data_IF_854992193059
#
_entry.id   IF_854992193059
#
_cell.length_a   1.000
_cell.length_b   1.000
_cell.length_c   1.000
_cell.angle_alpha   90.00
_cell.angle_beta   90.00
_cell.angle_gamma   90.00
#
_symmetry.space_group_name_H-M   'P 1'
#
loop_
_entity.id
_entity.type
_entity.pdbx_description
1 polymer ?
#
# COMPACT_ATOMS: atom_id res chain seq x y z
N UNK A 1 -41.65 -15.05 16.15
CA UNK A 1 -41.29 -13.80 15.39
C UNK A 1 -39.92 -13.59 15.54
N UNK A 2 -39.94 -14.15 14.05
CA UNK A 2 -38.14 -14.23 13.68
C UNK A 2 -38.05 -12.72 13.44
N UNK A 3 -36.52 -11.95 14.48
CA UNK A 3 -36.45 -10.68 13.95
C UNK A 3 -35.70 -10.64 12.75
N UNK A 4 -36.33 -9.80 11.64
CA UNK A 4 -35.42 -9.60 10.69
C UNK A 4 -34.00 -9.05 10.94
N UNK A 5 -33.12 -9.53 10.48
CA UNK A 5 -31.71 -9.90 10.57
C UNK A 5 -31.00 -8.82 9.46
N UNK A 6 -31.91 -9.03 8.47
CA UNK A 6 -31.58 -8.56 7.35
C UNK A 6 -31.49 -7.27 6.57
N UNK A 7 -31.77 -6.01 7.44
CA UNK A 7 -31.75 -4.85 6.88
C UNK A 7 -30.34 -4.10 7.23
N UNK A 8 -29.98 -4.35 8.32
CA UNK A 8 -28.27 -3.97 8.81
C UNK A 8 -27.18 -4.05 7.94
N UNK A 9 -27.14 -5.51 7.07
CA UNK A 9 -25.68 -5.92 6.36
C UNK A 9 -26.06 -5.23 5.07
N UNK A 10 -26.87 -4.22 4.43
CA UNK A 10 -26.86 -3.25 3.60
C UNK A 10 -26.54 -2.03 3.74
N UNK A 11 -26.66 -1.39 4.73
CA UNK A 11 -25.53 0.09 4.63
C UNK A 11 -24.51 -0.26 4.29
N UNK A 12 -24.34 0.47 3.10
CA UNK A 12 -23.13 0.51 2.18
C UNK A 12 -22.87 2.50 1.99
N UNK A 13 -22.95 3.47 3.38
CA UNK A 13 -22.66 4.71 2.46
C UNK A 13 -21.92 5.12 1.47
N UNK A 14 -22.76 5.97 1.04
CA UNK A 14 -21.61 6.93 0.11
C UNK A 14 -20.62 7.62 0.69
N UNK A 15 -19.09 7.61 -0.32
CA UNK A 15 -18.23 8.18 0.41
C UNK A 15 -18.34 9.65 0.13
N UNK A 16 -18.11 10.12 1.63
CA UNK A 16 -18.51 11.73 1.70
C UNK A 16 -17.28 12.29 0.61
N UNK A 17 -17.93 13.78 -0.09
CA UNK A 17 -17.40 14.41 -0.99
C UNK A 17 -15.91 15.00 -0.85
N UNK A 18 -15.72 15.74 0.65
CA UNK A 18 -14.40 15.69 0.82
C UNK A 18 -13.40 15.02 0.82
N UNK A 19 -14.02 13.31 1.32
CA UNK A 19 -12.45 12.50 1.43
C UNK A 19 -12.92 11.60 -0.04
N UNK A 20 -13.96 11.83 -1.06
CA UNK A 20 -13.61 11.88 -2.26
C UNK A 20 -12.30 12.35 -3.24
N UNK A 21 -12.68 13.43 -2.72
CA UNK A 21 -11.61 14.72 -3.61
C UNK A 21 -10.31 14.58 -2.57
N UNK A 22 -10.05 13.90 -1.48
CA UNK A 22 -8.70 14.10 -0.75
C UNK A 22 -8.23 12.60 -2.00
N UNK A 23 -8.87 11.80 -1.77
CA UNK A 23 -8.71 10.79 -2.44
C UNK A 23 -8.17 10.52 -3.94
N UNK A 24 -8.92 11.41 -4.44
CA UNK A 24 -8.99 12.01 -6.11
C UNK A 24 -7.48 12.88 -6.38
N UNK A 25 -7.26 13.53 -6.06
CA UNK A 25 -6.06 14.51 -5.69
C UNK A 25 -4.73 13.32 -5.64
N UNK A 26 -4.89 12.38 -4.43
CA UNK A 26 -3.73 11.41 -4.44
C UNK A 26 -4.21 10.32 -5.72
N UNK A 27 -4.99 9.81 -5.90
CA UNK A 27 -4.69 9.24 -7.36
C UNK A 27 -3.99 9.93 -8.59
N UNK A 28 -4.05 11.42 -9.08
CA UNK A 28 -3.79 12.39 -10.11
C UNK A 28 -2.49 12.63 -9.54
N UNK A 29 -1.95 12.45 -8.22
CA UNK A 29 -0.26 12.23 -7.41
C UNK A 29 0.12 11.05 -7.71
N UNK A 30 -0.19 10.09 -7.39
CA UNK A 30 0.28 8.87 -7.76
C UNK A 30 0.60 8.17 -9.61
N UNK A 31 -0.40 8.66 -10.32
CA UNK A 31 -0.07 8.13 -11.79
C UNK A 31 1.22 9.36 -12.21
N UNK A 32 0.92 10.67 -12.02
CA UNK A 32 2.02 11.43 -12.64
C UNK A 32 3.23 11.31 -11.74
N UNK A 33 3.11 10.92 -10.37
CA UNK A 33 4.72 10.98 -9.80
C UNK A 33 4.83 9.49 -10.04
N UNK A 34 3.88 8.28 -9.80
CA UNK A 34 4.39 7.35 -10.45
C UNK A 34 5.07 6.88 -11.28
N UNK A 35 4.16 7.44 -12.60
CA UNK A 35 5.27 7.45 -14.10
C UNK A 35 6.25 7.71 -14.07
N UNK A 36 6.49 9.29 -13.60
CA UNK A 36 8.00 9.81 -13.30
C UNK A 36 9.12 9.28 -12.95
N UNK A 37 8.29 8.70 -11.72
CA UNK A 37 9.50 7.79 -10.77
C UNK A 37 10.12 6.54 -11.64
N UNK A 38 9.15 5.75 -12.38
CA UNK A 38 8.77 4.70 -12.78
C UNK A 38 9.81 4.29 -14.16
N UNK A 39 9.24 4.90 -15.36
CA UNK A 39 9.65 5.29 -16.37
C UNK A 39 10.68 6.80 -16.52
N UNK A 40 11.14 7.58 -16.20
CA UNK A 40 11.91 8.48 -16.22
C UNK A 40 12.49 8.82 -15.00
N UNK A 41 13.47 7.88 -14.25
CA UNK A 41 14.12 7.76 -12.90
C UNK A 41 14.99 8.73 -12.95
N UNK A 42 15.75 9.12 -14.00
CA UNK A 42 16.59 10.01 -14.09
C UNK A 42 16.33 11.63 -13.72
N UNK A 43 15.46 11.86 -14.93
CA UNK A 43 14.83 13.54 -14.41
C UNK A 43 13.70 13.20 -13.22
N UNK A 44 13.75 12.04 -12.54
CA UNK A 44 12.67 12.30 -11.52
C UNK A 44 13.58 12.44 -10.03
N UNK A 45 15.39 12.34 -10.11
CA UNK A 45 16.03 12.16 -9.07
C UNK A 45 16.14 13.86 -8.60
N UNK A 46 15.94 14.92 -9.92
CA UNK A 46 16.39 16.29 -10.02
C UNK A 46 15.07 17.05 -9.34
N UNK A 47 14.11 16.49 -9.31
CA UNK A 47 12.74 16.86 -8.41
C UNK A 47 12.36 16.83 -7.33
N UNK A 48 13.18 15.26 -7.44
CA UNK A 48 12.71 14.61 -5.61
C UNK A 48 12.89 15.32 -4.08
N UNK A 49 12.16 14.60 -3.60
CA UNK A 49 12.57 15.79 -2.09
C UNK A 49 13.60 15.44 -1.03
N UNK A 50 14.55 14.42 -1.77
CA UNK A 50 15.46 13.74 -1.03
C UNK A 50 16.66 13.22 -1.90
N UNK A 51 17.86 13.00 -1.91
CA UNK A 51 18.93 12.84 -2.55
C UNK A 51 18.87 11.34 -2.95
N UNK A 52 18.41 10.97 -3.69
CA UNK A 52 18.12 9.22 -4.56
C UNK A 52 18.74 9.07 -5.39
N UNK A 53 18.60 7.72 -6.23
CA UNK A 53 19.56 6.88 -7.59
C UNK A 53 18.69 6.63 -8.44
N UNK A 54 18.37 6.64 -9.94
CA UNK A 54 17.54 6.04 -10.42
C UNK A 54 16.91 4.77 -10.34
N UNK A 55 17.92 4.01 -9.93
CA UNK A 55 17.50 2.81 -9.31
C UNK A 55 16.34 2.97 -8.38
N UNK A 56 16.76 4.07 -7.22
CA UNK A 56 15.91 3.83 -6.38
C UNK A 56 14.56 4.40 -6.72
N UNK A 57 14.60 5.08 -7.11
CA UNK A 57 13.27 6.22 -8.08
C UNK A 57 12.22 5.17 -8.38
N UNK A 58 12.72 4.06 -9.40
CA UNK A 58 12.14 3.21 -9.94
C UNK A 58 11.09 2.50 -9.01
N UNK A 59 12.14 2.00 -7.97
CA UNK A 59 10.92 1.19 -6.62
C UNK A 59 10.07 1.76 -6.83
N UNK A 60 10.18 3.23 -6.11
CA UNK A 60 9.13 4.35 -5.07
C UNK A 60 8.20 4.32 -6.62
N UNK A 61 8.62 4.73 -8.02
CA UNK A 61 7.49 4.85 -9.02
C UNK A 61 6.71 3.01 -8.89
N UNK A 62 7.10 2.10 -8.45
CA UNK A 62 6.40 0.77 -8.77
C UNK A 62 5.31 0.92 -7.19
N UNK A 63 5.43 1.37 -6.19
CA UNK A 63 5.10 1.30 -5.09
C UNK A 63 3.59 2.78 -5.32
N UNK A 64 3.85 3.41 -6.25
CA UNK A 64 2.78 4.53 -6.21
C UNK A 64 2.02 4.25 -7.21
N UNK A 65 2.22 3.36 -8.20
CA UNK A 65 1.54 3.12 -9.77
C UNK A 65 0.67 1.84 -9.09
N UNK A 66 1.82 0.80 -8.37
CA UNK A 66 0.53 -0.11 -7.62
C UNK A 66 -0.14 0.30 -6.73
N UNK A 67 -0.77 1.28 -5.95
CA UNK A 67 -1.09 1.88 -4.87
C UNK A 67 -2.40 3.06 -5.97
N UNK A 68 -2.15 3.17 -6.68
CA UNK A 68 -2.89 3.59 -7.37
C UNK A 68 -4.26 3.21 -7.95
N UNK A 69 -3.84 1.79 -8.07
CA UNK A 69 -5.37 0.80 -8.16
C UNK A 69 -6.78 0.65 -6.86
N UNK A 70 -6.11 0.29 -5.76
CA UNK A 70 -6.61 0.75 -4.58
C UNK A 70 -7.54 2.30 -4.44
N UNK A 71 -7.08 3.05 -4.72
CA UNK A 71 -7.16 4.60 -4.66
C UNK A 71 -8.32 4.54 -5.64
N UNK A 72 -8.32 4.64 -6.88
CA UNK A 72 -9.11 4.38 -8.06
C UNK A 72 -10.53 3.63 -7.59
N UNK A 73 -9.97 2.07 -7.52
CA UNK A 73 -11.54 1.70 -7.25
C UNK A 73 -12.20 2.02 -6.12
N UNK A 74 -11.55 2.58 -5.12
CA UNK A 74 -12.11 3.67 -4.05
C UNK A 74 -12.89 4.76 -4.48
N UNK A 75 -11.97 5.62 -5.27
CA UNK A 75 -13.08 6.61 -6.32
C UNK A 75 -14.11 6.52 -6.99
N UNK A 76 -13.82 4.90 -7.71
CA UNK A 76 -14.93 4.55 -8.67
C UNK A 76 -16.38 3.79 -8.35
N UNK A 77 -15.82 3.25 -7.70
CA UNK A 77 -16.85 2.47 -6.15
C UNK A 77 -17.71 3.41 -5.62
N UNK A 78 -17.29 4.65 -5.21
CA UNK A 78 -17.90 5.21 -4.22
C UNK A 78 -18.57 5.31 -3.33
N UNK A 79 -18.35 3.74 -2.39
CA UNK A 79 -19.06 3.30 -1.50
C UNK A 79 -17.99 3.01 0.02
N UNK A 80 -18.23 2.99 1.08
CA UNK A 80 -17.47 3.12 2.32
C UNK A 80 -17.07 1.85 2.51
N UNK A 81 -17.39 0.44 1.56
CA UNK A 81 -16.85 -0.76 1.90
C UNK A 81 -15.43 -1.07 0.91
N UNK A 82 -14.88 -0.56 0.41
CA UNK A 82 -13.80 -0.54 -0.60
C UNK A 82 -12.92 0.67 0.41
N UNK A 83 -14.09 1.37 0.33
CA UNK A 83 -13.33 3.25 1.06
C UNK A 83 -12.25 2.68 2.17
N UNK A 84 -13.31 2.13 3.18
CA UNK A 84 -12.54 1.25 4.70
C UNK A 84 -11.47 0.67 4.89
N UNK A 85 -11.26 -0.23 3.84
CA UNK A 85 -9.94 -0.62 3.32
C UNK A 85 -8.65 0.10 2.92
N UNK A 86 -8.84 0.88 2.05
CA UNK A 86 -8.07 2.07 1.32
C UNK A 86 -7.41 3.33 2.15
N UNK A 87 -8.62 3.56 2.97
CA UNK A 87 -8.26 4.77 3.94
C UNK A 87 -7.25 4.31 5.46
N UNK A 88 -8.23 2.86 5.38
CA UNK A 88 -7.26 2.24 6.67
C UNK A 88 -5.61 2.52 6.08
N UNK A 89 -5.06 1.73 5.31
CA UNK A 89 -3.96 1.71 4.51
C UNK A 89 -3.44 2.73 4.54
N UNK A 90 -4.12 3.69 3.59
CA UNK A 90 -3.49 4.87 3.28
C UNK A 90 -3.10 5.83 4.82
N UNK A 91 -4.20 5.81 5.80
CA UNK A 91 -3.91 6.67 7.25
C UNK A 91 -2.61 6.38 7.78
N UNK A 92 -2.48 4.75 8.16
CA UNK A 92 -1.02 4.64 8.02
C UNK A 92 0.53 4.31 7.40
N UNK A 93 0.42 4.34 6.13
CA UNK A 93 0.80 5.09 5.19
C UNK A 93 1.32 6.22 5.39
N UNK A 94 0.55 7.39 5.65
CA UNK A 94 0.78 8.86 5.43
C UNK A 94 0.72 9.33 6.96
N UNK A 95 1.14 8.49 8.11
CA UNK A 95 1.07 8.75 9.14
C UNK A 95 2.48 8.41 9.58
N UNK A 96 2.92 7.21 8.96
CA UNK A 96 4.64 6.63 9.06
C UNK A 96 5.48 7.52 8.16
N UNK A 97 5.09 7.87 7.01
CA UNK A 97 5.74 8.66 6.02
C UNK A 97 5.99 10.23 6.37
N UNK A 98 5.23 10.09 7.14
CA UNK A 98 4.98 11.99 7.46
C UNK A 98 5.37 12.16 9.15
N UNK A 99 5.95 10.85 9.80
CA UNK A 99 6.12 10.91 11.38
C UNK A 99 7.82 10.59 10.78
N UNK A 100 8.57 9.80 9.94
CA UNK A 100 9.97 9.47 9.47
C UNK A 100 10.37 10.63 8.98
N UNK A 101 9.51 11.50 7.69
CA UNK A 101 10.20 12.97 7.25
C UNK A 101 9.88 13.84 8.25
N UNK A 102 9.82 14.15 9.34
CA UNK A 102 9.78 14.79 10.54
C UNK A 102 10.68 14.54 11.09
N UNK A 103 11.38 13.64 11.47
CA UNK A 103 12.02 13.12 12.27
C UNK A 103 13.58 13.53 11.14
N UNK A 104 13.43 13.07 9.96
CA UNK A 104 14.98 13.29 9.50
C UNK A 104 14.71 14.28 8.37
N UNK A 105 14.27 15.78 8.74
CA UNK A 105 14.42 16.72 8.56
C UNK A 105 15.31 17.30 7.08
N UNK A 106 16.55 16.83 8.24
CA UNK A 106 17.99 16.81 7.71
C UNK A 106 18.20 16.04 6.26
N UNK A 107 17.54 14.74 6.21
CA UNK A 107 17.77 14.11 4.50
C UNK A 107 16.68 14.92 3.55
N UNK A 108 15.79 16.17 3.82
CA UNK A 108 15.05 16.28 2.70
C UNK A 108 15.87 18.02 1.84
N UNK A 109 15.79 18.01 0.74
CA UNK A 109 16.20 19.36 -0.04
C UNK A 109 15.81 20.53 0.50
N UNK A 110 16.18 21.77 0.57
CA UNK A 110 15.02 22.64 0.95
C UNK A 110 14.96 23.21 -0.18
N UNK A 111 13.27 22.75 -0.97
CA UNK A 111 12.84 23.37 -1.92
C UNK A 111 11.43 23.26 -2.09
N UNK A 112 10.62 24.21 -2.89
CA UNK A 112 9.14 24.29 -2.97
C UNK A 112 8.56 22.45 -2.92
N UNK A 113 9.07 21.59 -3.69
CA UNK A 113 8.37 20.34 -3.11
C UNK A 113 8.47 19.87 -1.62
N UNK A 114 9.43 20.01 -1.16
CA UNK A 114 9.91 19.53 0.14
C UNK A 114 8.09 20.41 1.00
N UNK A 115 8.47 21.07 0.89
CA UNK A 115 7.09 22.02 1.63
C UNK A 115 5.51 21.27 0.83
N UNK A 116 5.30 20.91 -0.18
CA UNK A 116 4.66 20.69 -1.08
C UNK A 116 4.20 19.18 0.24
N UNK A 117 5.45 18.56 0.12
CA UNK A 117 5.58 16.85 0.81
C UNK A 117 4.77 17.13 1.81
N UNK A 118 5.68 17.77 2.93
CA UNK A 118 5.22 18.07 4.43
C UNK A 118 3.51 17.91 3.99
N UNK A 119 2.70 19.37 3.66
CA UNK A 119 1.76 19.59 3.47
C UNK A 119 0.85 18.76 2.95
N UNK A 120 0.88 17.93 1.52
CA UNK A 120 0.02 16.99 1.89
C UNK A 120 -0.34 15.88 2.33
N UNK A 121 0.75 15.40 3.13
CA UNK A 121 1.41 14.06 3.91
C UNK A 121 0.12 14.16 5.05
N UNK A 122 0.93 15.22 6.05
CA UNK A 122 0.17 15.98 6.89
C UNK A 122 -1.70 16.08 6.88
N UNK A 123 -2.03 16.53 5.49
CA UNK A 123 -3.30 16.37 5.15
C UNK A 123 -3.91 15.69 5.07
N UNK A 124 -3.35 14.37 4.34
CA UNK A 124 -3.49 12.92 3.95
C UNK A 124 -3.65 11.89 5.55
N UNK A 125 -3.02 12.15 6.37
CA UNK A 125 -2.73 11.73 7.56
C UNK A 125 -4.13 12.12 8.48
N UNK A 126 -4.53 13.46 8.67
CA UNK A 126 -5.42 14.28 9.86
C UNK A 126 -6.65 13.12 8.87
N UNK A 127 -6.99 14.14 7.26
CA UNK A 127 -8.00 13.79 7.28
C UNK A 127 -8.39 11.97 6.93
N UNK A 128 -7.76 11.38 6.37
CA UNK A 128 -7.75 9.48 6.38
C UNK A 128 -8.20 9.34 8.36
N UNK A 129 -7.44 9.65 9.48
CA UNK A 129 -7.55 9.26 10.61
C UNK A 129 -9.01 10.08 10.86
N UNK A 130 -9.34 11.45 10.78
CA UNK A 130 -10.91 12.04 10.97
C UNK A 130 -11.84 11.09 10.13
N UNK A 131 -11.64 10.47 9.03
CA UNK A 131 -12.89 9.84 8.41
C UNK A 131 -13.11 8.64 9.02
N UNK A 132 -11.76 7.44 9.42
CA UNK A 132 -11.59 6.66 10.04
C UNK A 132 -12.09 6.89 11.37
N UNK A 133 -12.09 7.57 12.58
CA UNK A 133 -12.77 7.82 13.90
C UNK A 133 -14.17 8.16 13.64
N UNK A 134 -14.30 9.28 12.22
CA UNK A 134 -16.05 9.16 11.85
C UNK A 134 -16.86 8.21 11.86
N UNK A 135 -15.66 7.43 11.24
CA UNK A 135 -16.97 5.94 10.57
C UNK A 135 -16.20 4.65 11.25
N UNK A 136 -15.55 4.63 12.38
CA UNK A 136 -15.55 3.49 13.65
C UNK A 136 -16.55 2.26 13.57
N UNK A 137 -17.64 3.25 13.62
CA UNK A 137 -18.73 2.33 14.08
C UNK A 137 -19.53 1.74 12.89
N UNK A 138 -19.85 2.08 11.68
CA UNK A 138 -20.17 1.41 10.62
C UNK A 138 -19.46 0.42 10.17
N UNK A 139 -20.50 -0.74 10.35
CA UNK A 139 -19.81 -2.45 10.06
C UNK A 139 -19.67 -2.72 8.36
N UNK A 140 -18.65 -2.96 8.19
CA UNK A 140 -18.51 -4.08 6.62
C UNK A 140 -19.65 -3.97 5.75
N UNK A 141 -19.81 -3.78 4.91
CA UNK A 141 -21.11 -3.51 4.16
C UNK A 141 -21.05 -4.93 3.23
N UNK A 142 -21.97 -6.08 3.19
CA UNK A 142 -21.82 -7.06 2.39
C UNK A 142 -20.87 -8.31 2.55
N UNK A 143 -20.67 -8.51 4.12
CA UNK A 143 -19.60 -9.56 4.68
C UNK A 143 -19.58 -10.49 3.86
N UNK A 144 -18.54 -11.19 3.92
CA UNK A 144 -18.32 -12.59 3.24
C UNK A 144 -17.63 -12.92 4.13
N UNK A 145 -17.96 -14.78 3.87
CA UNK A 145 -17.37 -15.32 5.09
C UNK A 145 -16.23 -16.43 4.52
N UNK A 146 -14.78 -16.34 5.00
CA UNK A 146 -13.81 -16.69 4.17
C UNK A 146 -13.01 -18.26 4.70
N UNK A 147 -12.82 -19.20 4.47
CA UNK A 147 -12.63 -20.50 4.77
C UNK A 147 -11.21 -19.83 5.95
N UNK A 148 -11.23 -20.70 6.91
CA UNK A 148 -10.57 -20.98 8.45
C UNK A 148 -9.06 -20.80 7.69
N UNK A 149 -8.54 -21.43 6.33
CA UNK A 149 -7.57 -21.15 6.29
C UNK A 149 -6.79 -19.50 5.52
N UNK A 150 -8.28 -19.25 4.82
CA UNK A 150 -7.81 -18.05 4.39
C UNK A 150 -7.45 -17.16 5.28
N UNK A 151 -8.24 -17.05 6.66
CA UNK A 151 -8.04 -16.27 7.99
C UNK A 151 -6.86 -16.33 8.32
N UNK A 152 -6.36 -17.68 8.96
CA UNK A 152 -5.08 -18.13 9.03
C UNK A 152 -4.08 -17.20 8.09
N UNK A 153 -3.90 -17.52 6.80
CA UNK A 153 -2.81 -17.20 6.12
C UNK A 153 -3.26 -15.24 6.12
N UNK A 154 -3.90 -15.13 6.40
CA UNK A 154 -4.27 -13.29 6.35
C UNK A 154 -3.76 -12.85 7.62
N UNK A 155 -3.73 -13.47 8.82
CA UNK A 155 -3.73 -13.15 10.16
C UNK A 155 -1.66 -13.64 9.87
N UNK A 156 -1.16 -14.68 9.74
CA UNK A 156 0.01 -14.77 9.00
C UNK A 156 0.92 -13.42 8.20
N UNK A 157 0.10 -13.18 7.13
CA UNK A 157 0.44 -12.65 6.18
C UNK A 157 0.56 -11.22 7.20
N UNK A 158 -0.22 -10.39 7.91
CA UNK A 158 -0.14 -9.49 8.33
C UNK A 158 0.69 -9.55 9.69
N UNK A 159 1.13 -10.09 10.47
CA UNK A 159 1.77 -10.53 11.75
C UNK A 159 3.41 -10.43 10.59
N UNK A 160 4.01 -10.75 9.39
CA UNK A 160 4.58 -10.87 9.13
C UNK A 160 5.47 -9.43 8.10
N UNK A 161 4.35 -8.46 7.22
CA UNK A 161 4.34 -7.50 7.33
C UNK A 161 4.64 -6.90 8.07
N UNK A 162 3.16 -6.81 9.10
CA UNK A 162 3.94 -6.10 10.11
C UNK A 162 5.26 -5.50 11.27
N UNK A 163 5.59 -6.87 11.32
CA UNK A 163 7.22 -7.30 12.03
C UNK A 163 8.03 -6.47 10.98
N UNK A 164 7.73 -7.02 9.50
CA UNK A 164 8.67 -6.41 9.36
C UNK A 164 9.14 -4.95 9.24
N UNK A 165 7.71 -4.27 8.37
CA UNK A 165 7.68 -3.44 8.36
C UNK A 165 7.83 -2.43 10.15
N UNK A 166 7.73 -2.89 11.38
CA UNK A 166 8.53 -2.50 12.38
C UNK A 166 9.90 -2.50 12.25
N UNK A 167 10.39 -3.47 12.03
CA UNK A 167 11.98 -3.91 11.53
C UNK A 167 12.74 -2.72 10.93
N UNK A 168 11.97 -2.43 9.82
CA UNK A 168 12.42 -1.43 8.83
C UNK A 168 12.25 0.41 9.61
N UNK A 169 11.39 0.27 10.12
CA UNK A 169 11.76 1.79 11.40
C UNK A 169 12.24 1.37 12.14
N UNK A 170 12.52 0.30 13.11
CA UNK A 170 13.56 0.53 14.51
C UNK A 170 14.85 0.08 14.06
N UNK A 171 15.07 -1.13 13.14
CA UNK A 171 16.25 -1.75 12.76
C UNK A 171 16.69 -1.70 11.14
N UNK A 172 16.39 -0.62 10.79
CA UNK A 172 16.40 -0.55 9.36
C UNK A 172 17.72 -1.42 8.72
N UNK A 173 19.06 -0.75 9.38
CA UNK A 173 19.99 -1.71 8.48
C UNK A 173 20.12 -2.79 8.17
N UNK A 174 20.06 -3.77 9.42
CA UNK A 174 19.54 -5.49 9.79
C UNK A 174 18.30 -5.25 8.55
N UNK A 175 17.30 -4.93 8.45
CA UNK A 175 16.16 -5.59 7.51
C UNK A 175 16.23 -4.71 6.11
N UNK A 176 17.10 -4.14 5.68
CA UNK A 176 17.51 -4.00 4.24
C UNK A 176 18.70 -4.88 3.97
N UNK A 177 19.50 -5.27 5.12
CA UNK A 177 20.46 -6.38 4.29
C UNK A 177 20.59 -7.97 3.22
N UNK A 178 19.13 -7.86 3.39
CA UNK A 178 18.67 -9.14 2.46
C UNK A 178 17.84 -8.35 1.65
N UNK A 179 18.19 -6.96 1.02
CA UNK A 179 17.94 -6.87 -0.62
C UNK A 179 18.34 -7.05 -1.47
N UNK A 180 17.86 -6.94 -2.60
CA UNK A 180 18.60 -7.53 -3.84
C UNK A 180 20.09 -6.06 -4.16
N UNK A 181 19.85 -5.01 -3.44
CA UNK A 181 20.93 -3.83 -3.90
C UNK A 181 20.74 -2.90 -2.35
N UNK A 182 21.32 -2.23 -2.38
CA UNK A 182 22.01 -1.57 -1.04
C UNK A 182 20.56 -0.31 -0.83
N UNK A 183 20.54 -0.15 0.60
CA UNK A 183 19.22 0.85 0.77
C UNK A 183 19.59 1.23 1.98
N UNK A 184 19.73 2.91 1.97
CA UNK A 184 20.00 3.60 3.27
C UNK A 184 19.12 3.41 4.07
N UNK A 185 19.71 3.59 5.94
CA UNK A 185 18.32 3.65 6.94
C UNK A 185 17.13 4.45 6.37
N UNK A 186 17.41 5.84 6.47
CA UNK A 186 16.28 6.75 5.85
C UNK A 186 15.47 5.92 4.43
N UNK A 187 15.99 4.97 3.60
CA UNK A 187 14.94 4.79 3.04
C UNK A 187 14.41 3.79 3.21
N UNK A 188 14.66 2.53 4.22
CA UNK A 188 14.66 2.28 4.65
C UNK A 188 13.16 2.14 5.27
N UNK A 189 13.45 2.82 6.54
CA UNK A 189 11.97 3.84 7.57
C UNK A 189 11.39 4.28 6.06
N UNK A 190 11.18 4.99 5.47
CA UNK A 190 10.30 5.45 4.70
C UNK A 190 9.13 4.15 3.86
N UNK A 191 10.06 3.21 3.19
CA UNK A 191 9.61 1.81 2.60
C UNK A 191 9.00 1.55 4.02
N UNK A 192 9.18 1.04 5.37
CA UNK A 192 8.47 0.76 6.36
C UNK A 192 6.82 0.68 6.21
N UNK A 193 6.24 2.03 5.84
CA UNK A 193 5.02 2.62 5.64
C UNK A 193 4.21 1.69 4.37
N UNK A 194 5.00 0.97 3.64
CA UNK A 194 4.06 0.24 2.62
C UNK A 194 3.73 -1.25 3.53
N UNK A 195 4.49 -1.77 3.80
CA UNK A 195 4.60 -2.97 4.58
C UNK A 195 3.43 -2.64 5.82
N UNK A 196 3.77 -1.57 6.74
CA UNK A 196 2.88 -1.33 7.88
C UNK A 196 1.22 -0.99 6.97
N UNK A 197 1.13 -0.69 6.02
CA UNK A 197 -0.11 -0.16 5.82
C UNK A 197 -0.53 -1.92 4.65
N UNK A 198 -0.04 -2.55 4.13
CA UNK A 198 -0.20 -3.57 4.04
C UNK A 198 -0.83 -4.83 5.03
N UNK A 199 0.03 -4.59 6.17
CA UNK A 199 -0.54 -5.28 7.13
C UNK A 199 -1.68 -5.10 7.67
N UNK A 200 -2.06 -3.53 7.89
CA UNK A 200 -3.02 -2.91 7.94
C UNK A 200 -4.20 -3.63 6.89
N UNK A 201 -4.01 -2.77 5.95
CA UNK A 201 -5.04 -3.53 5.41
C UNK A 201 -5.35 -5.48 4.95
N UNK A 202 -4.35 -6.29 5.44
CA UNK A 202 -4.33 -7.59 5.38
C UNK A 202 -5.18 -8.44 6.50
N UNK A 203 -4.83 -7.74 7.87
CA UNK A 203 -5.63 -7.89 9.57
C UNK A 203 -7.25 -7.50 9.37
N UNK A 204 -7.01 -6.74 8.10
CA UNK A 204 -8.32 -5.68 8.38
C UNK A 204 -9.52 -6.92 7.91
N UNK A 205 -8.70 -7.52 6.37
CA UNK A 205 -9.65 -8.67 5.90
C UNK A 205 -9.76 -9.94 6.58
N UNK A 206 -8.85 -10.37 7.36
CA UNK A 206 -8.70 -11.15 8.16
C UNK A 206 -10.07 -11.38 9.73
N UNK A 207 -10.51 -10.07 9.84
CA UNK A 207 -10.99 -9.71 10.81
C UNK A 207 -12.99 -9.82 10.37
N UNK A 208 -12.58 -8.74 9.31
CA UNK A 208 -14.29 -8.93 8.18
C UNK A 208 -13.81 -8.27 7.05
N UNK A 209 -14.46 -9.07 6.08
CA UNK A 209 -14.15 -8.53 4.67
C UNK A 209 -15.43 -8.48 3.90
N UNK A 210 -15.17 -8.15 2.73
CA UNK A 210 -16.52 -7.83 1.52
C UNK A 210 -15.41 -8.45 0.42
N UNK A 211 -16.40 -9.21 -0.69
CA UNK A 211 -15.74 -9.41 -1.97
C UNK A 211 -14.75 -8.22 -3.01
N UNK A 212 -15.35 -7.19 -2.35
CA UNK A 212 -14.67 -5.68 -2.98
C UNK A 212 -13.79 -5.16 -2.20
N UNK A 213 -13.40 -5.23 -1.15
CA UNK A 213 -12.45 -5.27 -0.57
C UNK A 213 -11.05 -6.54 -0.57
N UNK A 214 -11.86 -7.64 -0.80
CA UNK A 214 -10.77 -8.75 -0.94
C UNK A 214 -10.17 -8.98 -2.46
N UNK A 215 -11.06 -8.30 -3.54
CA UNK A 215 -10.43 -8.07 -4.69
C UNK A 215 -9.70 -6.65 -4.96
N UNK A 216 -10.16 -5.92 -3.93
CA UNK A 216 -9.11 -4.43 -3.53
C UNK A 216 -7.53 -5.03 -3.35
N UNK A 217 -7.60 -5.77 -2.16
CA UNK A 217 -6.31 -5.61 -1.66
C UNK A 217 -5.66 -6.94 -3.14
N UNK A 218 -6.01 -7.89 -3.50
CA UNK A 218 -5.47 -9.03 -4.15
C UNK A 218 -4.84 -7.88 -5.60
N UNK A 219 -5.33 -7.04 -6.29
CA UNK A 219 -5.14 -6.58 -7.18
C UNK A 219 -3.64 -5.77 -6.84
N UNK A 220 -4.41 -4.93 -5.50
CA UNK A 220 -3.14 -4.34 -4.97
C UNK A 220 -1.40 -5.04 -4.71
N UNK A 221 -1.81 -6.28 -4.26
CA UNK A 221 -0.70 -7.18 -3.95
C UNK A 221 -0.31 -7.76 -5.09
N UNK A 222 -1.02 -8.07 -6.38
CA UNK A 222 -0.75 -8.41 -7.51
C UNK A 222 0.23 -7.92 -8.20
N UNK A 223 -0.34 -6.37 -8.36
CA UNK A 223 0.59 -5.10 -9.00
C UNK A 223 1.34 -4.69 -8.49
N UNK A 224 1.39 -4.41 -7.24
CA UNK A 224 2.76 -4.16 -6.33
C UNK A 224 3.84 -5.27 -6.89
N UNK A 225 3.03 -6.85 -6.32
CA UNK A 225 4.24 -7.86 -6.83
C UNK A 225 5.38 -7.92 -8.24
N UNK A 226 4.19 -7.39 -9.10
CA UNK A 226 4.44 -7.57 -10.22
C UNK A 226 5.39 -6.48 -10.64
N UNK A 227 5.17 -5.53 -10.72
CA UNK A 227 5.91 -4.19 -10.65
C UNK A 227 7.10 -3.93 -10.23
N UNK A 228 7.39 -4.09 -8.85
CA UNK A 228 8.06 -4.51 -8.06
C UNK A 228 9.55 -5.56 -8.83
N UNK A 229 8.97 -6.61 -9.28
CA UNK A 229 9.45 -7.83 -10.43
C UNK A 229 10.34 -7.30 -11.58
N UNK A 230 9.01 -6.57 -12.29
CA UNK A 230 9.62 -6.13 -13.57
C UNK A 230 10.62 -5.15 -13.58
N UNK A 231 10.17 -3.97 -12.43
CA UNK A 231 10.99 -2.64 -12.04
C UNK A 231 12.69 -3.21 -11.51
N UNK A 232 12.75 -4.31 -10.63
CA UNK A 232 14.15 -4.91 -10.57
C UNK A 232 15.21 -5.56 -12.35
N UNK A 233 14.11 -6.16 -12.65
CA UNK A 233 15.06 -6.83 -14.02
C UNK A 233 15.72 -5.79 -14.52
N UNK A 234 14.33 -4.25 -14.63
CA UNK A 234 14.83 -3.28 -15.45
C UNK A 234 16.16 -2.39 -14.78
N UNK A 235 15.77 -2.77 -13.26
CA UNK A 235 17.21 -1.95 -12.75
C UNK A 235 18.43 -2.58 -13.05
N UNK A 236 17.99 -4.41 -12.93
CA UNK A 236 19.36 -5.45 -13.16
C UNK A 236 19.96 -4.80 -14.56
N UNK A 237 19.09 -4.33 -15.70
CA UNK A 237 19.75 -3.98 -17.10
C UNK A 237 20.13 -3.10 -17.13
N UNK A 238 19.59 -1.97 -16.66
CA UNK A 238 20.28 -0.36 -16.85
C UNK A 238 21.39 -0.02 -15.90
N UNK A 239 21.67 -0.63 -14.37
CA UNK A 239 22.49 -0.06 -13.99
C UNK A 239 23.99 -1.39 -13.27
N UNK A 240 23.08 -2.97 -13.54
CA UNK A 240 24.24 -3.28 -12.65
C UNK A 240 23.70 -3.64 -11.57
N UNK A 241 23.61 -3.37 -10.67
CA UNK A 241 23.54 -2.86 -9.19
C UNK A 241 22.76 -4.18 -8.20
N UNK A 242 22.11 -5.43 -9.05
CA UNK A 242 21.46 -6.19 -8.51
C UNK A 242 22.38 -7.42 -8.35
N UNK A 243 22.40 -7.98 -7.15
CA UNK A 243 23.41 -9.10 -6.66
C UNK A 243 22.43 -10.85 -6.60
N UNK A 244 22.64 -10.78 -8.28
CA UNK A 244 22.01 -12.23 -8.47
C UNK A 244 22.48 -13.62 -8.12
N UNK A 245 23.41 -13.50 -7.39
CA UNK A 245 24.59 -14.65 -6.68
C UNK A 245 24.09 -15.10 -5.28
N UNK A 246 23.56 -13.87 -4.67
CA UNK A 246 22.68 -14.04 -3.77
C UNK A 246 21.33 -14.85 -3.45
N UNK A 247 21.50 -15.83 -2.56
CA UNK A 247 20.14 -16.21 -2.35
C UNK A 247 19.05 -15.51 -1.72
N UNK A 248 19.48 -14.18 -1.23
CA UNK A 248 18.75 -13.52 -0.24
C UNK A 248 17.59 -12.20 -1.47
N UNK A 249 18.08 -12.42 -2.70
CA UNK A 249 17.60 -11.65 -3.85
C UNK A 249 16.94 -12.84 -4.67
N UNK A 250 16.87 -13.98 -4.83
CA UNK A 250 15.75 -15.05 -5.11
C UNK A 250 14.75 -15.00 -3.85
N UNK A 251 15.26 -15.06 -2.78
CA UNK A 251 14.20 -14.75 -1.52
C UNK A 251 13.10 -13.91 -1.49
N UNK A 252 13.62 -12.41 -1.75
CA UNK A 252 13.21 -11.14 -2.47
C UNK A 252 12.17 -11.21 -3.54
N UNK A 253 12.92 -11.77 -4.46
CA UNK A 253 11.54 -12.18 -5.56
C UNK A 253 10.78 -12.99 -5.16
N UNK A 254 11.42 -14.27 -4.49
CA UNK A 254 10.10 -15.67 -4.23
C UNK A 254 9.01 -14.56 -3.40
N UNK A 255 9.59 -13.79 -2.50
CA UNK A 255 8.35 -13.09 -1.40
C UNK A 255 7.47 -12.30 -2.06
N UNK A 256 8.25 -11.53 -3.15
CA UNK A 256 6.90 -10.83 -3.71
C UNK A 256 6.35 -11.89 -5.43
N UNK A 257 6.79 -12.73 -5.45
CA UNK A 257 5.97 -13.51 -6.79
C UNK A 257 4.91 -14.23 -5.63
N UNK A 258 4.82 -14.73 -4.47
CA UNK A 258 4.16 -14.95 -3.62
C UNK A 258 2.91 -14.20 -3.09
N UNK A 259 3.73 -13.09 -2.79
CA UNK A 259 2.84 -12.17 -2.83
C UNK A 259 1.52 -11.86 -4.01
N UNK A 260 2.30 -11.49 -4.74
CA UNK A 260 0.96 -11.52 -6.21
C UNK A 260 0.37 -12.61 -6.34
N UNK A 261 1.08 -14.24 -6.56
CA UNK A 261 -0.10 -15.02 -6.71
C UNK A 261 -0.72 -15.11 -5.38
N UNK A 262 -1.11 -15.08 -4.26
CA UNK A 262 -2.35 -14.78 -2.96
C UNK A 262 -2.42 -13.45 -3.55
N UNK A 263 -2.30 -12.36 -4.42
CA UNK A 263 -2.80 -11.57 -4.49
C UNK A 263 -4.19 -12.40 -5.76
N UNK A 264 -3.54 -12.54 -7.02
CA UNK A 264 -4.72 -13.84 -7.10
C UNK A 264 -5.29 -14.54 -6.86
N UNK A 265 -5.11 -15.41 -5.94
CA UNK A 265 -6.01 -16.57 -4.98
C UNK A 265 -7.17 -15.60 -4.39
N UNK A 266 -7.38 -14.29 -3.81
CA UNK A 266 -7.74 -13.50 -3.18
C UNK A 266 -8.71 -12.55 -4.49
N UNK A 267 -8.20 -12.23 -5.90
CA UNK A 267 -9.15 -12.13 -6.49
C UNK A 267 -9.74 -12.97 -7.24
N UNK A 268 -9.67 -14.72 -7.13
CA UNK A 268 -10.44 -15.46 -7.34
C UNK A 268 -11.65 -15.57 -6.64
N UNK A 269 -11.34 -15.59 -5.23
CA UNK A 269 -12.19 -16.04 -4.08
C UNK A 269 -13.16 -14.59 -4.43
N UNK A 270 -13.05 -13.40 -4.81
CA UNK A 270 -13.28 -12.41 -4.62
C UNK A 270 -15.12 -12.78 -5.47
N UNK A 271 -14.50 -13.65 -6.64
CA UNK A 271 -15.04 -13.42 -7.83
C UNK A 271 -16.11 -14.47 -7.89
N UNK A 272 -15.74 -15.70 -7.26
CA UNK A 272 -16.77 -16.63 -6.58
C UNK A 272 -17.58 -16.40 -6.09
N UNK A 273 -17.35 -14.91 -4.94
CA UNK A 273 -18.35 -15.11 -3.98
C UNK A 273 -19.38 -13.80 -4.38
N UNK A 274 -18.86 -13.62 -5.83
CA UNK A 274 -19.74 -12.56 -6.19
C UNK A 274 -20.89 -13.54 -7.00
N UNK A 275 -20.80 -14.34 -7.61
CA UNK A 275 -21.74 -15.49 -8.41
C UNK A 275 -22.66 -15.85 -7.43
N UNK A 276 -22.29 -16.26 -6.12
CA UNK A 276 -23.48 -17.06 -5.43
C UNK A 276 -24.29 -16.25 -4.53
N UNK A 277 -24.42 -14.71 -5.26
CA UNK A 277 -25.36 -13.61 -4.55
C UNK A 277 -26.43 -13.17 -5.62
#
# INVERSE_FOLDING_TARGET
METLPTLTRLHNPWMPLPLRVLILIGCVLLLLVGIVLYFFPETAVDYWVWSTKPSKTRLLGAIYLSSLAPMAIATWINRWSPVRLVVSMLCVFTIVISVVSGLNVSQMIPRKATGIWFGLYLAESLGTAYYLWRYRREPPAMTISLSPRWVSYLRLQAIVLGLYGLGLLIVPTLCTSFWPWEIRAFHGQVYSSIFLAGATGTWLLATATSAMELFTLGLTQFLFGSLQIIGLIIVSNSFGVVRWSNATTWLWIGALGWLGLVGVGMMWESWKKRRYK
#
